data_IF_948568529788
#
_entry.id   IF_948568529788
#
_cell.length_a   1.000
_cell.length_b   1.000
_cell.length_c   1.000
_cell.angle_alpha   90.00
_cell.angle_beta   90.00
_cell.angle_gamma   90.00
#
_symmetry.space_group_name_H-M   'P 1'
#
loop_
_entity.id
_entity.type
_entity.pdbx_description
1 polymer ?
#
# COMPACT_ATOMS: atom_id res chain seq x y z
N UNK A 1 4.37 24.03 -6.20
CA UNK A 1 5.30 24.42 -5.30
C UNK A 1 5.26 26.53 -4.87
N UNK A 2 5.80 26.86 -6.20
CA UNK A 2 6.30 28.72 -5.75
C UNK A 2 5.03 29.12 -5.39
N UNK A 3 3.71 28.87 -5.93
CA UNK A 3 2.82 29.43 -6.01
C UNK A 3 2.22 29.25 -4.40
N UNK A 4 2.48 27.81 -3.84
CA UNK A 4 1.67 27.16 -2.77
C UNK A 4 2.59 28.43 -1.77
N UNK A 5 3.74 28.34 -1.75
CA UNK A 5 4.78 29.19 -0.67
C UNK A 5 4.52 30.72 -0.58
N UNK A 6 3.80 31.31 -1.44
CA UNK A 6 3.58 32.46 -1.95
C UNK A 6 2.19 32.41 -0.86
N UNK A 7 1.13 31.69 -0.86
CA UNK A 7 -0.29 31.81 -0.67
C UNK A 7 0.17 31.80 1.23
N UNK A 8 0.83 30.67 1.43
CA UNK A 8 1.30 30.54 2.94
C UNK A 8 1.53 31.43 3.33
N UNK A 9 2.74 32.41 2.60
CA UNK A 9 3.14 33.93 3.45
C UNK A 9 2.45 34.56 3.77
N UNK A 10 0.59 34.84 2.99
CA UNK A 10 0.45 35.66 2.99
C UNK A 10 -0.27 36.01 4.51
N UNK A 11 -0.44 37.45 5.02
CA UNK A 11 -0.78 36.91 6.06
C UNK A 11 -2.84 36.64 6.67
N UNK A 12 -3.58 36.65 5.68
CA UNK A 12 -4.94 36.48 5.64
C UNK A 12 -4.89 34.67 5.04
N UNK A 13 -3.91 33.98 4.85
CA UNK A 13 -3.58 32.24 5.19
C UNK A 13 -4.81 32.19 6.09
N UNK A 14 -4.37 32.31 7.54
CA UNK A 14 -4.71 31.71 8.05
C UNK A 14 -5.70 31.94 8.85
N UNK A 15 -6.77 33.00 8.29
CA UNK A 15 -8.44 33.75 8.63
C UNK A 15 -8.71 32.46 8.30
N UNK A 16 -9.03 31.55 7.10
CA UNK A 16 -9.68 30.64 6.91
C UNK A 16 -8.70 29.15 7.05
N UNK A 17 -9.32 27.98 8.20
CA UNK A 17 -8.67 27.34 8.61
C UNK A 17 -8.66 25.96 7.97
N UNK A 18 -9.72 26.08 7.19
CA UNK A 18 -10.10 24.61 5.94
C UNK A 18 -9.37 24.70 5.30
N UNK A 19 -9.26 25.89 4.09
CA UNK A 19 -8.30 26.44 3.08
C UNK A 19 -7.04 26.16 3.70
N UNK A 20 -6.32 26.55 4.91
CA UNK A 20 -5.17 26.51 4.93
C UNK A 20 -4.29 25.12 5.47
N UNK A 21 -5.34 24.49 5.76
CA UNK A 21 -5.30 22.59 5.97
C UNK A 21 -5.09 22.22 4.96
N UNK A 22 -5.98 22.43 3.80
CA UNK A 22 -6.10 21.53 2.66
C UNK A 22 -4.62 21.93 2.08
N UNK A 23 -4.20 23.16 2.19
CA UNK A 23 -3.00 23.75 0.73
C UNK A 23 -2.02 23.22 1.91
N UNK A 24 -1.96 23.23 3.45
CA UNK A 24 -0.83 22.50 3.76
C UNK A 24 -0.39 21.06 3.49
N UNK A 25 -1.83 20.51 3.57
CA UNK A 25 -1.63 19.26 3.25
C UNK A 25 -1.49 18.81 1.67
N UNK A 26 -1.97 19.36 0.80
CA UNK A 26 -0.99 19.40 -0.94
C UNK A 26 -0.05 19.77 -0.95
N UNK A 27 0.91 21.06 -0.02
CA UNK A 27 2.26 21.11 0.16
C UNK A 27 3.30 20.55 0.89
N UNK A 28 2.44 19.52 1.45
CA UNK A 28 3.30 18.05 2.09
C UNK A 28 3.52 16.97 1.43
N UNK A 29 2.12 16.92 0.61
CA UNK A 29 2.10 15.72 -0.19
C UNK A 29 3.09 15.91 -1.76
N UNK A 30 3.36 17.12 -1.94
CA UNK A 30 4.08 17.72 -3.33
C UNK A 30 5.67 17.82 -2.84
N UNK A 31 5.84 18.14 -1.62
CA UNK A 31 7.25 17.93 -0.45
C UNK A 31 7.56 16.88 -0.78
N UNK A 32 6.67 15.39 -0.25
CA UNK A 32 7.24 14.14 -0.32
C UNK A 32 7.66 13.76 -1.42
N UNK A 33 6.98 13.82 -2.57
CA UNK A 33 7.43 13.76 -4.24
C UNK A 33 8.34 14.10 -4.87
N UNK A 34 8.62 15.30 -4.30
CA UNK A 34 10.42 16.34 -4.47
C UNK A 34 11.51 15.41 -3.76
N UNK A 35 10.65 15.40 -2.46
CA UNK A 35 11.86 14.44 -1.91
C UNK A 35 12.53 13.31 -2.26
N UNK A 36 11.21 11.89 -2.91
CA UNK A 36 11.57 10.79 -3.62
C UNK A 36 12.48 10.99 -4.74
N UNK A 37 11.89 11.83 -5.48
CA UNK A 37 12.25 12.34 -6.55
C UNK A 37 14.18 12.33 -6.75
N UNK A 38 14.29 13.16 -5.39
CA UNK A 38 15.74 13.85 -5.07
C UNK A 38 16.83 12.63 -4.53
N UNK A 39 15.81 11.90 -3.89
CA UNK A 39 17.21 10.68 -3.03
C UNK A 39 16.84 9.72 -4.05
N UNK A 40 16.03 9.28 -5.51
CA UNK A 40 16.59 8.53 -6.63
C UNK A 40 17.80 9.07 -7.52
N UNK A 41 17.28 10.57 -7.59
CA UNK A 41 18.35 11.69 -8.47
C UNK A 41 20.24 10.56 -7.33
N UNK A 42 19.75 11.30 -6.10
CA UNK A 42 21.51 10.92 -5.53
C UNK A 42 21.58 9.54 -5.55
N UNK A 43 20.79 8.58 -5.13
CA UNK A 43 21.37 7.30 -5.54
C UNK A 43 21.64 6.67 -6.82
N UNK A 44 21.36 7.31 -8.01
CA UNK A 44 21.65 7.42 -9.20
C UNK A 44 23.19 7.99 -9.46
N UNK A 45 23.74 9.12 -8.71
CA UNK A 45 24.65 9.87 -8.91
C UNK A 45 25.92 8.67 -8.19
N UNK A 46 25.32 8.29 -6.76
CA UNK A 46 26.48 7.49 -6.09
C UNK A 46 26.26 6.05 -6.85
N UNK A 47 25.94 5.62 -7.32
CA UNK A 47 25.78 4.11 -8.36
C UNK A 47 26.70 4.63 -9.07
N UNK A 48 26.79 5.28 -9.90
CA UNK A 48 27.59 6.11 -10.77
C UNK A 48 29.24 6.25 -10.70
N UNK A 49 29.05 6.79 -9.41
CA UNK A 49 30.53 7.33 -9.02
C UNK A 49 30.79 6.08 -8.46
N UNK A 50 30.07 4.64 -8.10
CA UNK A 50 30.81 3.02 -7.97
C UNK A 50 30.74 3.08 -8.77
N UNK A 51 30.37 2.56 -10.09
CA UNK A 51 30.62 2.17 -11.34
C UNK A 51 32.02 2.87 -11.93
N UNK A 52 32.07 4.04 -11.59
CA UNK A 52 33.65 5.01 -12.25
C UNK A 52 34.45 3.93 -11.07
N UNK A 53 34.36 3.94 -9.81
CA UNK A 53 35.56 3.37 -9.24
C UNK A 53 36.29 1.53 -9.74
N UNK A 54 35.02 0.88 -10.06
CA UNK A 54 34.83 -0.60 -10.75
C UNK A 54 35.58 -0.32 -12.05
N UNK A 55 35.77 0.67 -13.16
CA UNK A 55 36.02 0.81 -14.21
C UNK A 55 37.87 0.58 -13.48
N UNK A 56 37.67 1.65 -13.14
CA UNK A 56 39.51 1.34 -12.58
C UNK A 56 39.84 -0.12 -11.27
N UNK A 57 39.51 -0.44 -10.66
CA UNK A 57 39.94 -1.80 -10.22
C UNK A 57 38.38 -2.72 -9.94
N UNK A 58 38.19 -3.73 -10.51
CA UNK A 58 37.11 -4.72 -10.16
C UNK A 58 37.79 -5.28 -8.86
N UNK A 59 37.11 -5.10 -7.54
CA UNK A 59 36.49 -5.63 -6.70
C UNK A 59 35.25 -6.43 -6.35
N UNK A 60 35.58 -7.61 -6.32
CA UNK A 60 34.09 -8.40 -6.20
C UNK A 60 33.00 -8.22 -5.29
N UNK A 61 33.64 -7.54 -3.95
CA UNK A 61 32.63 -6.84 -2.82
C UNK A 61 31.65 -5.53 -3.70
N UNK A 62 32.50 -5.09 -4.23
CA UNK A 62 32.17 -3.90 -4.50
C UNK A 62 30.88 -3.56 -6.00
N UNK A 63 31.36 -4.84 -6.59
CA UNK A 63 30.68 -5.29 -7.37
C UNK A 63 29.12 -5.91 -6.59
N UNK A 64 28.85 -6.74 -6.06
CA UNK A 64 27.97 -7.29 -5.52
C UNK A 64 26.90 -6.10 -4.75
N UNK A 65 27.84 -4.90 -3.95
CA UNK A 65 27.39 -4.14 -3.23
C UNK A 65 26.43 -2.86 -4.35
N UNK A 66 27.09 -2.93 -5.70
CA UNK A 66 26.82 -2.38 -6.94
C UNK A 66 25.51 -2.54 -7.41
N UNK A 67 25.19 -4.45 -7.24
CA UNK A 67 24.28 -5.22 -7.58
C UNK A 67 23.03 -4.89 -6.66
N UNK A 68 23.00 -4.90 -5.68
CA UNK A 68 21.68 -4.83 -4.36
C UNK A 68 21.43 -3.39 -4.27
N UNK A 69 22.67 -2.34 -4.59
CA UNK A 69 21.90 -0.92 -4.81
C UNK A 69 21.33 -0.73 -6.13
N UNK A 70 21.53 -0.93 -7.12
CA UNK A 70 20.42 -1.34 -8.69
C UNK A 70 19.12 -2.09 -8.61
N UNK A 71 19.62 -3.10 -7.73
CA UNK A 71 18.21 -3.91 -7.11
C UNK A 71 17.42 -2.98 -6.22
N UNK A 72 17.91 -1.79 -5.27
CA UNK A 72 16.91 -1.39 -4.38
C UNK A 72 16.39 0.00 -5.71
N UNK A 73 17.23 0.55 -6.16
CA UNK A 73 16.54 1.53 -7.18
C UNK A 73 15.40 1.18 -8.17
N UNK A 74 15.35 0.17 -8.85
CA UNK A 74 14.96 -0.39 -9.44
C UNK A 74 13.37 -0.57 -9.20
N UNK A 75 13.45 -1.33 -7.71
CA UNK A 75 12.25 -1.30 -6.59
C UNK A 75 11.61 -0.13 -6.66
N UNK A 76 12.17 1.03 -6.27
CA UNK A 76 11.89 1.98 -5.75
C UNK A 76 11.62 3.14 -7.51
N UNK A 77 12.29 2.76 -7.89
CA UNK A 77 11.29 3.48 -9.42
C UNK A 77 10.30 2.95 -9.98
N UNK A 78 10.15 2.14 -9.76
CA UNK A 78 8.67 0.87 -10.45
C UNK A 78 7.14 0.88 -9.55
N UNK A 79 7.86 1.85 -7.93
CA UNK A 79 7.17 2.34 -7.13
C UNK A 79 6.18 3.19 -7.47
N UNK A 80 7.06 4.19 -7.63
CA UNK A 80 6.80 5.60 -8.51
C UNK A 80 6.47 5.71 -9.75
N UNK A 81 6.58 5.01 -10.44
CA UNK A 81 5.86 4.52 -12.03
C UNK A 81 4.92 4.21 -11.36
N UNK A 82 4.55 3.32 -10.69
CA UNK A 82 2.93 2.80 -10.19
C UNK A 82 2.07 4.41 -9.87
N UNK A 83 2.59 4.47 -8.95
CA UNK A 83 1.82 5.63 -8.43
C UNK A 83 1.71 6.93 -9.86
N UNK A 84 2.43 7.12 -10.27
CA UNK A 84 1.94 7.96 -11.69
C UNK A 84 1.00 7.28 -12.14
N UNK A 85 0.76 5.90 -12.59
CA UNK A 85 -0.02 5.43 -13.29
C UNK A 85 -1.58 5.26 -12.63
N UNK A 86 -0.97 5.74 -11.20
CA UNK A 86 -2.89 5.86 -9.70
C UNK A 86 -2.77 7.42 -10.12
N UNK A 87 -3.49 7.78 -10.95
CA UNK A 87 -4.13 9.45 -11.33
C UNK A 87 -5.75 9.37 -11.50
N UNK A 88 -6.11 8.69 -10.59
CA UNK A 88 -7.90 8.98 -10.32
C UNK A 88 -8.09 9.29 -8.82
N UNK A 89 -8.56 10.31 -8.94
CA UNK A 89 -9.08 10.98 -7.35
C UNK A 89 -9.17 10.72 -6.78
N UNK A 90 -9.63 9.38 -6.70
CA UNK A 90 -9.60 8.38 -5.36
C UNK A 90 -8.56 7.73 -4.66
N UNK A 91 -7.23 7.74 -5.80
CA UNK A 91 -6.58 6.73 -5.43
C UNK A 91 -5.67 7.03 -4.68
N UNK A 92 -5.07 8.26 -4.27
CA UNK A 92 -5.02 8.82 -2.73
C UNK A 92 -5.16 8.66 -1.75
N UNK A 93 -6.44 8.37 -1.93
CA UNK A 93 -7.24 8.24 -0.66
C UNK A 93 -7.23 6.83 0.54
N UNK A 94 -7.11 6.89 1.42
CA UNK A 94 -7.18 6.10 2.52
C UNK A 94 -8.83 4.57 1.57
N UNK A 95 -8.05 3.26 2.17
CA UNK A 95 -9.02 2.71 1.80
C UNK A 95 -9.87 2.11 3.20
N UNK A 96 -10.96 1.23 3.15
CA UNK A 96 -11.71 0.46 3.79
C UNK A 96 -12.13 -0.98 3.25
N UNK A 97 -11.32 -1.81 3.70
CA UNK A 97 -11.69 -3.33 3.08
C UNK A 97 -12.82 -3.93 4.04
N UNK A 98 -13.12 -4.55 3.23
CA UNK A 98 -14.24 -5.76 3.66
C UNK A 98 -14.13 -6.87 3.53
N UNK A 99 -13.72 -7.95 4.13
CA UNK A 99 -13.18 -9.47 4.15
C UNK A 99 -14.67 -10.09 4.08
N UNK A 100 -15.29 -11.12 2.87
CA UNK A 100 -16.62 -11.91 3.05
C UNK A 100 -16.43 -13.55 2.84
N UNK A 101 -16.46 -14.59 4.25
CA UNK A 101 -16.68 -15.34 3.47
C UNK A 101 -17.88 -15.58 2.59
N UNK A 102 -17.48 -16.49 1.58
CA UNK A 102 -18.66 -17.31 0.88
C UNK A 102 -18.88 -18.67 0.65
N UNK A 103 -19.24 -19.10 -0.11
CA UNK A 103 -19.64 -20.72 -0.30
C UNK A 103 -18.14 -21.31 0.25
N UNK A 104 -18.62 -22.38 1.04
CA UNK A 104 -17.30 -23.40 1.84
C UNK A 104 -17.35 -23.59 3.32
N UNK A 105 -18.47 -22.96 3.89
CA UNK A 105 -18.16 -23.22 5.51
C UNK A 105 -17.28 -22.70 6.20
N UNK A 106 -16.52 -23.45 7.17
CA UNK A 106 -15.16 -22.99 8.12
C UNK A 106 -14.19 -23.10 7.43
N UNK A 107 -13.84 -23.44 5.98
CA UNK A 107 -13.25 -23.46 5.28
C UNK A 107 -13.21 -22.17 4.32
N UNK A 108 -13.84 -21.83 3.88
CA UNK A 108 -13.92 -20.39 3.69
C UNK A 108 -13.55 -19.48 4.83
N UNK A 109 -13.83 -19.57 6.27
CA UNK A 109 -13.54 -18.55 7.16
C UNK A 109 -12.22 -18.48 7.44
N UNK A 110 -11.24 -19.96 7.48
CA UNK A 110 -10.20 -20.10 7.66
C UNK A 110 -9.42 -19.07 6.26
N UNK A 111 -10.27 -19.06 5.68
CA UNK A 111 -9.17 -18.71 3.69
C UNK A 111 -9.58 -17.13 4.13
N UNK A 112 -10.77 -16.51 5.15
CA UNK A 112 -10.77 -14.91 5.35
C UNK A 112 -9.51 -14.44 6.65
N UNK A 113 -9.41 -15.42 7.37
CA UNK A 113 -8.60 -15.03 8.40
C UNK A 113 -6.85 -15.28 7.14
N UNK A 114 -6.76 -15.86 6.87
CA UNK A 114 -5.31 -16.10 6.00
C UNK A 114 -5.25 -14.74 5.19
N UNK A 115 -6.39 -14.07 4.64
CA UNK A 115 -6.07 -13.40 3.68
C UNK A 115 -6.10 -11.74 4.70
N UNK A 116 -7.13 -11.44 5.16
CA UNK A 116 -6.97 -10.77 6.57
C UNK A 116 -5.16 -10.63 6.87
N UNK A 117 -4.88 -11.55 7.53
CA UNK A 117 -2.90 -11.74 7.80
C UNK A 117 -2.41 -11.01 6.62
N UNK A 118 -2.62 -11.62 5.36
CA UNK A 118 -1.90 -11.67 4.13
C UNK A 118 -1.98 -9.62 4.05
N UNK A 119 -3.27 -8.88 3.89
CA UNK A 119 -3.04 -7.99 3.54
C UNK A 119 -3.17 -6.80 4.84
N UNK A 120 -2.74 -7.35 6.47
CA UNK A 120 -2.08 -6.63 7.27
C UNK A 120 -0.90 -6.72 7.05
N UNK A 121 0.16 -7.85 6.65
CA UNK A 121 1.33 -7.66 6.33
C UNK A 121 1.94 -7.10 5.09
N UNK A 122 0.84 -6.79 4.39
CA UNK A 122 1.08 -6.36 3.03
C UNK A 122 1.24 -4.72 2.94
N UNK A 123 0.17 -4.44 4.35
CA UNK A 123 0.00 -2.41 4.91
C UNK A 123 1.51 -2.22 5.44
N UNK A 124 1.85 -3.31 6.12
CA UNK A 124 3.10 -3.17 7.14
C UNK A 124 4.31 -3.09 6.52
N UNK A 125 4.04 -3.93 5.21
CA UNK A 125 5.51 -4.01 4.99
C UNK A 125 5.82 -2.69 3.65
N UNK A 126 4.87 -2.39 3.14
CA UNK A 126 4.56 -0.68 2.70
C UNK A 126 4.60 0.26 3.52
N UNK A 127 4.31 0.25 4.86
CA UNK A 127 4.49 1.93 5.61
C UNK A 127 2.66 2.00 6.34
N UNK A 128 1.95 1.34 5.80
CA UNK A 128 0.36 1.86 5.57
C UNK A 128 0.24 1.46 7.43
N UNK A 129 -0.68 2.52 7.75
CA UNK A 129 -1.36 2.35 9.13
C UNK A 129 -2.89 1.51 8.55
N UNK A 130 -2.67 0.29 9.68
CA UNK A 130 -3.97 -0.25 9.19
C UNK A 130 -4.52 -0.38 10.53
N UNK A 131 -6.02 -0.79 10.46
CA UNK A 131 -6.96 -0.33 11.70
C UNK A 131 -8.16 -1.44 11.81
N UNK A 132 -8.73 -2.32 12.44
CA UNK A 132 -9.45 -3.38 12.17
C UNK A 132 -10.76 -2.80 12.97
N UNK A 133 -12.20 -2.27 12.06
CA UNK A 133 -12.71 -1.45 12.52
C UNK A 133 -14.14 -2.24 13.07
N UNK A 134 -14.37 -3.60 12.32
CA UNK A 134 -15.22 -4.69 12.65
C UNK A 134 -14.79 -6.05 12.48
N UNK A 135 -15.11 -7.12 13.28
CA UNK A 135 -14.34 -8.75 13.17
C UNK A 135 -15.36 -9.53 13.62
N UNK A 136 -15.93 -10.81 12.91
CA UNK A 136 -17.30 -11.40 13.43
C UNK A 136 -16.66 -12.84 13.21
N UNK A 137 -16.26 -13.00 14.74
CA UNK A 137 -15.53 -14.65 14.78
C UNK A 137 -16.44 -15.28 14.55
N UNK A 138 -16.46 -16.68 14.15
CA UNK A 138 -17.33 -18.19 14.28
C UNK A 138 -16.78 -19.01 15.31
N UNK A 139 -17.64 -19.29 16.74
CA UNK A 139 -17.70 -20.80 17.22
C UNK A 139 -17.01 -21.67 17.04
N UNK A 140 -16.49 -22.12 15.83
CA UNK A 140 -15.94 -23.49 15.10
C UNK A 140 -14.53 -22.93 14.67
N UNK A 141 -14.04 -21.84 14.83
CA UNK A 141 -12.69 -21.38 14.49
C UNK A 141 -13.53 -20.27 13.26
N UNK A 142 -11.96 -19.39 13.01
CA UNK A 142 -12.13 -18.43 11.82
C UNK A 142 -13.23 -17.71 11.58
N UNK A 143 -12.99 -16.55 10.46
CA UNK A 143 -13.49 -14.97 10.52
C UNK A 143 -14.81 -15.02 9.84
N UNK A 144 -15.77 -15.03 9.33
CA UNK A 144 -16.64 -14.71 8.83
C UNK A 144 -17.01 -13.56 7.93
N UNK A 145 -16.58 -12.65 8.79
CA UNK A 145 -16.26 -11.05 7.72
C UNK A 145 -15.48 -10.25 8.75
N UNK A 146 -14.82 -9.71 7.94
CA UNK A 146 -13.97 -8.53 9.13
C UNK A 146 -13.83 -7.13 8.13
N UNK A 147 -13.48 -6.12 8.55
CA UNK A 147 -13.50 -5.06 8.21
C UNK A 147 -12.32 -4.44 8.82
N UNK A 148 -11.52 -3.74 8.01
CA UNK A 148 -10.08 -2.88 8.63
C UNK A 148 -9.92 -1.52 7.41
N UNK A 149 -9.31 -0.33 8.66
CA UNK A 149 -9.23 0.51 7.28
C UNK A 149 -8.00 0.73 7.41
N UNK A 150 -7.25 0.83 6.13
CA UNK A 150 -5.45 1.27 5.79
C UNK A 150 -5.47 2.62 5.48
N UNK A 151 -4.50 3.32 5.97
CA UNK A 151 -4.06 4.99 6.32
C UNK A 151 -3.19 4.77 5.41
N UNK A 152 -2.68 6.08 4.26
CA UNK A 152 -1.37 6.16 3.62
C UNK A 152 -1.72 6.58 2.32
N UNK A 153 -0.73 6.91 1.65
CA UNK A 153 -0.38 7.32 0.60
C UNK A 153 -0.84 6.47 -0.39
N UNK A 154 -1.83 6.57 -1.60
CA UNK A 154 -2.14 5.51 -2.63
C UNK A 154 -2.44 4.30 -2.10
N UNK A 155 -3.45 4.31 -1.23
CA UNK A 155 -3.88 3.18 -0.49
C UNK A 155 -4.97 2.41 -1.74
N UNK A 156 -6.09 3.27 -1.59
CA UNK A 156 -6.96 2.96 -2.38
C UNK A 156 -6.62 2.89 -3.79
N UNK A 157 -5.87 3.29 -4.71
CA UNK A 157 -5.24 3.00 -5.53
C UNK A 157 -4.93 1.64 -6.26
N UNK A 158 -3.32 1.36 -4.88
CA UNK A 158 -3.27 0.13 -4.67
C UNK A 158 -3.94 -1.35 -3.96
N UNK A 159 -5.05 -0.96 -3.84
CA UNK A 159 -6.08 -2.13 -3.15
C UNK A 159 -7.42 -2.19 -3.80
N UNK A 160 -7.61 -1.04 -4.82
CA UNK A 160 -8.14 -1.23 -6.19
C UNK A 160 -8.81 -2.54 -6.89
N UNK A 161 -7.03 -3.09 -7.08
CA UNK A 161 -7.35 -4.42 -7.92
C UNK A 161 -7.51 -5.52 -7.54
N UNK A 162 -7.49 -5.34 -6.08
CA UNK A 162 -8.19 -6.92 -5.23
C UNK A 162 -9.40 -6.59 -5.22
N UNK A 163 -10.26 -6.22 -5.56
CA UNK A 163 -11.61 -6.56 -5.55
C UNK A 163 -11.85 -7.15 -6.33
N UNK A 164 -12.69 -8.62 -5.81
CA UNK A 164 -13.08 -9.50 -6.21
C UNK A 164 -13.62 -10.78 -5.39
N UNK A 165 -13.53 -11.65 -5.83
CA UNK A 165 -13.80 -13.26 -5.51
C UNK A 165 -11.99 -13.75 -5.27
N UNK A 166 -11.79 -14.22 -4.51
CA UNK A 166 -10.38 -14.60 -4.08
C UNK A 166 -10.88 -16.42 -4.18
N UNK A 167 -9.99 -17.50 -4.37
CA UNK A 167 -10.24 -18.70 -4.71
C UNK A 167 -9.49 -19.68 -4.00
N UNK A 168 -9.53 -19.91 -3.63
CA UNK A 168 -8.29 -21.13 -2.59
C UNK A 168 -8.96 -22.82 -3.07
N UNK A 169 -8.07 -23.43 -3.64
CA UNK A 169 -8.06 -24.88 -3.74
C UNK A 169 -7.25 -25.43 -3.27
N UNK A 170 -7.00 -26.07 -1.89
CA UNK A 170 -6.28 -27.14 -0.95
C UNK A 170 -7.00 -28.55 -0.72
N UNK A 171 -6.16 -28.87 0.24
CA UNK A 171 -6.74 -29.90 0.81
C UNK A 171 -7.12 -29.23 2.90
N UNK A 172 -8.23 -29.39 2.95
CA UNK A 172 -9.18 -29.03 3.49
C UNK A 172 -8.25 -29.77 5.11
N UNK A 173 -7.72 -29.15 6.36
CA UNK A 173 -7.28 -29.70 7.76
C UNK A 173 -8.31 -30.03 8.43
N UNK A 174 -9.80 -29.38 8.31
CA UNK A 174 -11.00 -29.84 8.76
C UNK A 174 -11.66 -30.89 8.07
N UNK A 175 -11.49 -31.16 7.31
CA UNK A 175 -12.21 -32.34 6.43
C UNK A 175 -10.91 -34.22 6.68
N UNK A 176 -11.90 -34.47 7.64
CA UNK A 176 -10.91 -35.99 7.82
C UNK A 176 -10.78 -36.99 6.74
N UNK A 177 -11.25 -36.64 5.65
CA UNK A 177 -11.08 -37.42 4.14
C UNK A 177 -9.94 -36.81 3.53
N UNK A 178 -9.27 -35.86 3.98
CA UNK A 178 -7.94 -35.05 3.05
C UNK A 178 -8.53 -35.22 1.44
N UNK A 179 -9.51 -34.62 1.37
CA UNK A 179 -10.65 -34.38 0.22
C UNK A 179 -10.07 -32.98 -0.25
N UNK A 180 -9.55 -32.74 -1.57
CA UNK A 180 -9.60 -31.08 -2.24
C UNK A 180 -10.61 -30.72 -2.32
N UNK A 181 -10.79 -29.35 -1.17
CA UNK A 181 -11.60 -28.48 -0.57
C UNK A 181 -11.49 -27.35 -1.93
N UNK A 182 -12.65 -26.55 -2.49
CA UNK A 182 -12.47 -25.06 -3.13
C UNK A 182 -13.66 -24.30 -2.74
N UNK A 183 -13.06 -22.95 -1.61
CA UNK A 183 -13.27 -21.79 -0.91
C UNK A 183 -13.23 -20.58 -1.81
N UNK A 184 -14.45 -19.84 -1.49
CA UNK A 184 -14.39 -18.49 -2.11
C UNK A 184 -14.09 -17.20 -0.95
N UNK A 185 -13.45 -15.99 -1.23
CA UNK A 185 -13.78 -14.97 -0.32
C UNK A 185 -14.06 -14.10 -1.59
N UNK A 186 -15.15 -13.40 -1.17
CA UNK A 186 -15.53 -11.88 -1.54
C UNK A 186 -14.82 -10.75 -0.54
N UNK A 187 -13.52 -10.31 -1.48
CA UNK A 187 -12.85 -8.62 -1.18
C UNK A 187 -13.54 -7.61 -1.97
N UNK A 188 -13.90 -6.50 -1.19
CA UNK A 188 -14.41 -5.63 -1.50
C UNK A 188 -13.91 -4.21 -0.89
N UNK A 189 -13.41 -3.46 -1.29
CA UNK A 189 -12.42 -2.46 -1.12
C UNK A 189 -13.22 -0.78 -1.40
N UNK A 190 -13.36 0.68 -0.79
CA UNK A 190 -13.73 1.43 -1.03
C UNK A 190 -12.86 2.81 -0.62
N UNK A 191 -13.09 3.84 -1.27
CA UNK A 191 -12.10 5.04 -0.98
C UNK A 191 -12.80 5.41 0.06
N UNK A 192 -12.15 6.04 1.37
CA UNK A 192 -12.60 7.05 2.85
C UNK A 192 -13.16 8.16 2.22
N UNK A 193 -14.32 8.05 2.39
CA UNK A 193 -14.78 9.38 1.93
C UNK A 193 -14.99 10.38 2.99
N UNK A 194 -14.59 11.13 3.68
CA UNK A 194 -15.16 12.27 4.46
C UNK A 194 -16.74 12.88 4.64
N UNK A 195 -17.40 12.66 5.20
CA UNK A 195 -18.59 13.37 5.51
C UNK A 195 -18.89 15.09 5.86
N UNK A 196 -17.91 15.21 4.54
CA UNK A 196 -17.95 16.94 4.89
C UNK A 196 -19.43 16.84 3.34
N UNK A 197 -20.32 17.54 3.94
CA UNK A 197 -21.70 17.49 3.29
C UNK A 197 -22.02 19.21 3.92
#
# INVERSE_FOLDING_TARGET
MEEIERNVAQEDFWQDQEAATTILKERTTLNNELERWQQVENELEEITVLVELLKEEEDPESIAELKERLEKLGKNLAIIELEKMLAEENDRKNAIVSINAGAGGTEAQDWVEMLLRMYLRWAEKRGWKSEIVDILPMDEGGIKSVTFTVSGDYVYGNFRSEIGIHRLMRISPFDAGDRRHTSFVSVFICPEIDDDI
#
